data_IF_705431799375
#
_entry.id   IF_705431799375
#
_cell.length_a   1.000
_cell.length_b   1.000
_cell.length_c   1.000
_cell.angle_alpha   90.00
_cell.angle_beta   90.00
_cell.angle_gamma   90.00
#
_symmetry.space_group_name_H-M   'P 1'
#
loop_
_entity.id
_entity.type
_entity.pdbx_description
1 polymer ?
#
# COMPACT_ATOMS: atom_id res chain seq x y z
N UNK A 1 16.82 14.07 22.18
CA UNK A 1 15.63 13.02 21.76
C UNK A 1 15.12 12.67 23.24
N UNK A 2 14.18 12.57 24.05
CA UNK A 2 14.10 11.99 25.45
C UNK A 2 13.56 10.56 25.39
N UNK A 3 14.45 9.27 25.31
CA UNK A 3 13.74 8.21 25.00
C UNK A 3 12.70 7.71 26.61
N UNK A 4 11.14 7.71 25.93
CA UNK A 4 10.55 7.68 27.40
C UNK A 4 9.87 6.15 27.88
N UNK A 5 10.06 5.43 28.66
CA UNK A 5 8.81 4.13 29.08
C UNK A 5 7.54 4.66 28.74
N UNK A 6 6.75 4.02 27.82
CA UNK A 6 5.40 4.46 27.40
C UNK A 6 4.89 3.57 28.49
N UNK A 7 3.46 3.79 29.03
CA UNK A 7 2.60 3.09 29.69
C UNK A 7 1.31 3.53 29.08
N UNK A 8 0.32 3.10 29.24
CA UNK A 8 -1.25 3.43 28.79
C UNK A 8 -1.29 4.48 29.60
N UNK A 9 -1.20 5.12 30.99
CA UNK A 9 -1.94 5.67 31.72
C UNK A 9 -0.69 6.83 31.42
N UNK A 10 0.01 6.80 31.08
CA UNK A 10 1.45 7.87 29.91
C UNK A 10 1.00 8.25 28.75
N UNK A 11 0.35 7.13 28.36
CA UNK A 11 0.10 8.06 26.68
C UNK A 11 -1.61 8.50 26.65
N UNK A 12 -2.17 8.11 28.27
CA UNK A 12 -3.27 9.13 28.12
C UNK A 12 -3.45 10.41 28.38
N UNK A 13 -2.26 10.71 29.21
CA UNK A 13 -1.39 11.66 29.82
C UNK A 13 -0.73 12.85 28.83
N UNK A 14 -0.51 12.18 27.67
CA UNK A 14 0.24 13.13 26.84
C UNK A 14 -0.66 14.29 26.41
N UNK A 15 -0.30 15.55 26.29
CA UNK A 15 -1.49 17.20 26.47
C UNK A 15 -1.31 17.32 24.47
N UNK A 16 -2.21 17.42 24.23
CA UNK A 16 -2.30 18.08 22.70
C UNK A 16 -1.35 19.12 22.58
N UNK A 17 -0.36 20.02 21.36
CA UNK A 17 0.29 20.60 21.43
C UNK A 17 -0.37 21.21 19.97
N UNK A 18 0.44 22.80 19.10
CA UNK A 18 -0.02 23.32 18.59
C UNK A 18 0.21 22.14 17.34
N UNK A 19 1.22 21.71 17.49
CA UNK A 19 1.23 20.45 16.34
C UNK A 19 1.49 19.35 16.32
N UNK A 20 1.55 18.21 15.78
CA UNK A 20 2.00 16.92 16.11
C UNK A 20 3.16 16.70 16.71
N UNK A 21 2.77 15.80 17.50
CA UNK A 21 4.63 15.46 17.88
C UNK A 21 4.73 13.80 18.54
N UNK A 22 5.63 13.14 18.17
CA UNK A 22 6.04 11.86 18.75
C UNK A 22 6.75 11.65 19.93
N UNK A 23 6.03 10.70 20.80
CA UNK A 23 6.90 10.26 22.02
C UNK A 23 7.20 8.88 21.46
N UNK A 24 8.40 8.76 21.88
CA UNK A 24 9.04 7.02 21.60
C UNK A 24 9.46 6.48 22.85
N UNK A 25 9.31 5.14 22.54
CA UNK A 25 9.54 4.19 23.25
C UNK A 25 10.75 3.60 23.83
N UNK A 26 11.31 3.98 24.91
CA UNK A 26 12.51 3.68 25.57
C UNK A 26 13.32 1.78 25.17
N UNK A 27 13.89 2.12 24.00
CA UNK A 27 14.23 0.63 23.99
C UNK A 27 15.97 0.89 23.65
N UNK A 28 16.81 -0.14 24.88
CA UNK A 28 17.76 -0.62 24.94
C UNK A 28 18.46 -0.58 23.68
N UNK A 29 17.86 -0.96 22.56
CA UNK A 29 18.76 -1.49 21.23
C UNK A 29 19.14 -0.42 20.54
N UNK A 30 20.42 -0.10 20.08
CA UNK A 30 20.69 0.65 19.06
C UNK A 30 20.76 -0.01 17.25
N UNK A 31 19.87 0.64 16.53
CA UNK A 31 20.30 0.16 15.33
C UNK A 31 18.77 -0.57 14.67
N UNK A 32 18.02 -1.10 15.48
CA UNK A 32 16.75 -1.77 15.05
C UNK A 32 15.51 -0.42 15.55
N UNK A 33 14.14 -0.64 14.93
CA UNK A 33 13.30 0.27 14.66
C UNK A 33 12.52 0.49 15.89
N UNK A 34 11.86 1.70 16.55
CA UNK A 34 11.09 2.14 17.66
C UNK A 34 9.79 2.40 18.33
N UNK A 35 8.70 1.51 18.58
CA UNK A 35 7.66 2.18 18.89
C UNK A 35 7.30 3.47 19.15
N UNK A 36 6.31 4.10 19.10
CA UNK A 36 5.89 5.43 19.49
C UNK A 36 4.66 6.05 19.07
N UNK A 37 4.09 6.85 19.63
CA UNK A 37 2.74 7.37 19.58
C UNK A 37 3.13 8.80 19.40
N UNK A 38 2.37 9.25 17.76
CA UNK A 38 1.76 9.91 17.49
C UNK A 38 0.76 10.81 18.33
N UNK A 39 1.34 12.31 18.83
CA UNK A 39 0.08 12.68 19.52
C UNK A 39 -0.19 13.96 18.61
N UNK A 40 -1.42 14.72 18.28
CA UNK A 40 -2.02 15.10 17.01
C UNK A 40 -2.58 16.38 18.24
N UNK A 41 -2.44 17.26 17.42
CA UNK A 41 -3.30 19.04 18.11
C UNK A 41 -4.90 18.64 18.74
N UNK A 42 -5.45 17.95 17.90
CA UNK A 42 -6.58 17.63 18.17
C UNK A 42 -7.24 16.42 19.09
N UNK A 43 -6.14 16.13 19.90
CA UNK A 43 -5.55 15.02 21.15
C UNK A 43 -6.04 13.64 20.82
N UNK A 44 -6.13 13.21 19.31
CA UNK A 44 -5.73 12.09 18.88
C UNK A 44 -4.64 11.62 19.17
N UNK A 45 -4.37 10.30 19.61
CA UNK A 45 -3.54 9.39 19.63
C UNK A 45 -3.06 8.27 18.85
N UNK A 46 -2.03 8.22 18.07
CA UNK A 46 -1.68 7.18 17.31
C UNK A 46 -0.54 6.20 17.59
N UNK A 47 -0.38 4.72 17.65
CA UNK A 47 1.07 4.58 17.85
C UNK A 47 1.51 3.79 16.53
N UNK A 48 2.74 4.01 16.16
CA UNK A 48 3.70 3.97 15.28
C UNK A 48 4.73 3.29 15.40
N UNK A 49 5.95 2.94 14.47
CA UNK A 49 6.63 2.27 14.69
C UNK A 49 7.52 3.07 13.47
N UNK A 50 8.43 3.63 13.74
CA UNK A 50 9.58 3.82 12.91
C UNK A 50 11.20 2.78 12.87
N UNK A 51 10.88 2.92 11.41
CA UNK A 51 11.99 2.22 11.13
C UNK A 51 13.33 2.84 10.38
N UNK A 52 14.34 2.65 9.90
CA UNK A 52 15.33 2.88 8.94
C UNK A 52 15.15 1.94 7.85
N UNK A 53 15.33 3.00 6.56
CA UNK A 53 15.62 1.84 5.15
C UNK A 53 16.49 2.75 4.25
N UNK A 54 18.17 2.34 4.15
CA UNK A 54 18.63 2.88 3.30
C UNK A 54 19.13 3.81 4.22
N UNK A 55 19.19 4.26 5.32
CA UNK A 55 19.97 5.06 6.04
C UNK A 55 18.43 6.24 6.19
N UNK A 56 17.53 6.41 5.47
CA UNK A 56 16.46 7.14 5.60
C UNK A 56 15.38 6.15 7.00
N UNK A 57 14.68 7.07 7.35
CA UNK A 57 13.55 6.98 8.32
C UNK A 57 12.46 6.67 7.55
N UNK A 58 11.59 5.55 8.12
CA UNK A 58 10.23 5.60 7.48
C UNK A 58 9.14 5.33 8.88
N UNK A 59 7.92 5.37 8.77
CA UNK A 59 6.95 4.89 9.72
C UNK A 59 5.88 4.29 9.48
N UNK A 60 5.44 3.03 10.09
CA UNK A 60 4.38 2.57 10.17
C UNK A 60 3.16 2.96 11.03
N UNK A 61 1.95 3.22 10.89
CA UNK A 61 0.90 3.27 11.52
C UNK A 61 0.80 2.10 12.06
N UNK A 62 0.35 2.15 13.23
CA UNK A 62 -0.10 0.33 14.23
C UNK A 62 -1.48 0.72 14.50
N UNK A 63 -2.30 1.81 14.66
CA UNK A 63 -3.71 2.09 15.46
C UNK A 63 -3.74 3.26 15.98
N UNK A 64 -4.65 3.33 16.35
CA UNK A 64 -5.68 4.59 17.29
C UNK A 64 -5.49 4.26 18.73
N UNK A 65 -4.79 5.11 19.75
CA UNK A 65 -5.43 5.07 21.27
C UNK A 65 -6.67 5.58 21.56
N UNK A 66 -7.36 4.63 22.76
CA UNK A 66 -6.96 3.66 23.41
C UNK A 66 -7.79 2.15 22.59
N UNK A 67 -8.39 2.19 20.87
CA UNK A 67 -9.19 0.94 20.71
C UNK A 67 -7.50 0.46 20.33
N UNK A 68 -6.66 0.33 20.06
CA UNK A 68 -5.18 -0.32 20.44
C UNK A 68 -4.77 -0.12 21.43
N UNK A 69 -4.48 -1.60 22.43
CA UNK A 69 -3.32 -1.06 23.27
C UNK A 69 -2.32 -1.03 23.61
N UNK A 70 -1.15 -0.79 24.39
CA UNK A 70 0.15 -0.46 24.12
C UNK A 70 0.48 -2.04 24.03
N UNK A 71 0.00 -2.98 24.38
CA UNK A 71 0.29 -4.69 24.31
C UNK A 71 0.27 -5.17 22.85
N UNK A 72 -1.06 -4.58 22.28
CA UNK A 72 -1.13 -4.81 20.96
C UNK A 72 -0.02 -4.29 19.77
N UNK A 73 0.00 -2.81 20.60
CA UNK A 73 0.89 -2.00 19.92
C UNK A 73 2.35 -2.77 19.44
N UNK A 74 2.62 -3.08 21.41
CA UNK A 74 3.88 -3.59 21.05
C UNK A 74 4.25 -5.10 20.38
N UNK A 75 3.03 -5.64 19.87
CA UNK A 75 3.01 -7.51 19.28
C UNK A 75 3.10 -6.92 17.59
N UNK A 76 2.36 -5.77 16.96
CA UNK A 76 1.82 -5.39 15.62
C UNK A 76 3.69 -4.56 15.80
N UNK A 77 4.54 -4.17 16.39
CA UNK A 77 5.58 -3.28 16.35
C UNK A 77 6.88 -4.59 15.90
N UNK A 78 6.55 -5.81 16.65
CA UNK A 78 7.71 -6.58 16.57
C UNK A 78 7.39 -7.45 15.45
N UNK A 79 6.01 -7.38 14.88
CA UNK A 79 5.68 -8.55 13.42
C UNK A 79 6.25 -7.29 12.59
N UNK A 80 5.94 -6.52 12.47
CA UNK A 80 6.56 -4.66 11.54
C UNK A 80 8.16 -5.29 11.71
N UNK A 81 9.06 -5.75 12.91
CA UNK A 81 10.43 -6.01 12.76
C UNK A 81 10.50 -6.24 11.92
N UNK A 82 9.79 -8.01 12.68
CA UNK A 82 10.01 -9.39 12.17
C UNK A 82 9.75 -9.15 10.06
N UNK A 83 8.88 -8.39 9.96
CA UNK A 83 8.87 -8.30 8.56
C UNK A 83 10.01 -7.77 7.99
N UNK A 84 10.12 -6.53 8.61
CA UNK A 84 11.53 -5.72 7.90
C UNK A 84 12.96 -6.31 8.37
N UNK A 85 13.61 -7.58 8.99
CA UNK A 85 14.35 -7.72 9.54
C UNK A 85 14.56 -9.12 8.41
N UNK A 86 13.77 -9.76 7.90
CA UNK A 86 13.75 -10.52 6.75
C UNK A 86 14.04 -10.35 5.34
N UNK A 87 15.04 -10.59 4.82
CA UNK A 87 15.85 -10.06 3.51
C UNK A 87 15.29 -10.35 2.57
N UNK A 88 13.81 -11.39 2.30
CA UNK A 88 13.15 -11.75 1.31
C UNK A 88 12.17 -10.54 1.50
N UNK A 89 11.74 -10.05 2.31
CA UNK A 89 11.03 -8.89 2.76
C UNK A 89 11.35 -7.59 2.46
N UNK A 90 12.51 -7.11 2.22
CA UNK A 90 13.28 -6.18 1.80
C UNK A 90 12.81 -5.79 0.26
N UNK A 91 11.52 -5.07 0.59
CA UNK A 91 11.89 -3.80 -0.40
C UNK A 91 11.75 -4.69 -2.14
N UNK A 92 11.21 -5.31 -2.59
CA UNK A 92 10.84 -5.68 -3.82
C UNK A 92 9.70 -4.05 -4.04
N UNK A 93 10.09 -3.38 -4.40
CA UNK A 93 9.74 -2.20 -5.79
C UNK A 93 8.87 -2.55 -6.33
N UNK A 94 7.39 -2.67 -5.60
CA UNK A 94 6.32 -3.42 -6.67
C UNK A 94 6.30 -2.56 -7.37
N UNK A 95 6.51 -3.03 -8.73
CA UNK A 95 5.57 -2.09 -9.95
C UNK A 95 3.75 -1.63 -9.47
N UNK A 96 4.57 0.01 -10.09
CA UNK A 96 3.23 0.71 -10.00
C UNK A 96 2.07 0.06 -10.93
N UNK A 97 1.03 0.89 -10.83
CA UNK A 97 -0.50 0.12 -11.44
C UNK A 97 -0.28 0.68 -12.91
N UNK A 98 0.57 1.72 -12.93
CA UNK A 98 0.92 2.17 -14.77
C UNK A 98 1.73 1.22 -15.39
N UNK A 99 2.67 0.77 -14.29
CA UNK A 99 3.74 -0.46 -15.18
C UNK A 99 2.77 -1.51 -15.44
N UNK A 100 1.71 -2.42 -14.37
CA UNK A 100 1.16 -3.42 -14.64
C UNK A 100 0.67 -2.95 -16.28
N UNK A 101 -0.53 -1.84 -16.49
CA UNK A 101 -1.12 -1.53 -17.23
C UNK A 101 -0.31 -1.38 -18.65
N UNK A 102 0.92 -0.54 -18.29
CA UNK A 102 2.31 -0.89 -20.21
C UNK A 102 2.07 -1.81 -20.12
N UNK A 103 2.43 -3.20 -19.16
CA UNK A 103 3.29 -4.00 -19.74
C UNK A 103 2.05 -4.85 -20.00
N UNK A 104 0.98 -5.24 -19.78
CA UNK A 104 -0.30 -6.04 -20.21
C UNK A 104 -0.12 -5.45 -21.67
N UNK A 105 -0.40 -4.12 -22.18
CA UNK A 105 -0.38 -3.28 -23.59
C UNK A 105 0.54 -4.29 -24.18
N UNK A 106 1.87 -4.12 -23.94
CA UNK A 106 3.16 -4.23 -24.48
C UNK A 106 2.87 -5.72 -25.23
N UNK A 107 2.19 -6.61 -23.65
CA UNK A 107 2.32 -8.18 -24.26
C UNK A 107 1.00 -8.15 -25.52
N UNK A 108 0.16 -7.32 -24.62
CA UNK A 108 -1.08 -7.78 -26.15
C UNK A 108 -0.58 -7.27 -27.63
N UNK A 109 0.19 -6.16 -27.42
CA UNK A 109 0.97 -5.85 -28.66
C UNK A 109 1.66 -6.84 -29.66
N UNK A 110 2.58 -7.27 -28.38
CA UNK A 110 3.75 -8.73 -28.60
C UNK A 110 2.84 -10.17 -29.48
N UNK A 111 1.71 -10.20 -29.40
CA UNK A 111 0.68 -11.02 -29.36
C UNK A 111 -0.14 -10.61 -30.51
N UNK A 112 -0.15 -9.95 -30.97
CA UNK A 112 -0.78 -9.29 -32.84
C UNK A 112 -2.33 -9.07 -32.18
N UNK A 113 -2.59 -8.52 -30.68
CA UNK A 113 -4.25 -8.77 -30.62
C UNK A 113 -4.12 -7.01 -31.37
N UNK A 114 -5.11 -7.60 -32.49
CA UNK A 114 -5.64 -5.81 -33.21
C UNK A 114 -6.52 -5.21 -32.42
N UNK A 115 -7.20 -5.42 -31.14
CA UNK A 115 -7.97 -4.82 -30.20
C UNK A 115 -6.92 -3.57 -28.79
N UNK A 116 -5.55 -4.06 -29.13
CA UNK A 116 -5.18 -3.26 -27.89
C UNK A 116 -5.36 -1.39 -27.58
N UNK A 117 -5.96 -1.21 -28.83
CA UNK A 117 -5.87 0.52 -28.36
C UNK A 117 -7.12 0.63 -27.77
N UNK A 118 -8.24 0.01 -27.97
CA UNK A 118 -9.77 0.00 -27.15
C UNK A 118 -9.41 -0.32 -26.02
N UNK A 119 -8.16 -1.13 -25.58
CA UNK A 119 -7.93 -1.38 -24.33
C UNK A 119 -7.21 -0.56 -23.67
N UNK A 120 -5.89 -0.06 -24.37
CA UNK A 120 -5.23 1.40 -23.80
C UNK A 120 -6.24 2.37 -23.55
N UNK A 121 -6.95 2.98 -23.88
CA UNK A 121 -8.19 4.16 -24.06
C UNK A 121 -9.09 3.45 -22.89
N UNK A 122 -9.41 2.36 -22.36
CA UNK A 122 -10.41 2.27 -21.00
C UNK A 122 -9.41 2.63 -20.15
N UNK A 123 -7.76 1.71 -20.25
CA UNK A 123 -6.92 1.93 -18.94
C UNK A 123 -6.97 2.91 -18.51
N UNK A 124 -6.77 4.28 -19.99
CA UNK A 124 -6.04 5.10 -19.40
C UNK A 124 -7.25 6.33 -18.84
N UNK A 125 -8.92 5.87 -19.11
CA UNK A 125 -9.84 6.45 -18.31
C UNK A 125 -9.99 6.05 -17.01
N UNK A 126 -9.36 4.66 -16.59
CA UNK A 126 -9.32 4.41 -15.45
C UNK A 126 -8.28 5.23 -14.39
N UNK A 127 -7.04 5.38 -15.07
CA UNK A 127 -5.81 5.97 -14.60
C UNK A 127 -6.54 7.51 -13.93
N UNK A 128 -7.50 7.73 -15.01
CA UNK A 128 -7.37 9.62 -14.77
C UNK A 128 -8.80 9.52 -13.85
N UNK A 129 -8.87 8.59 -13.06
CA UNK A 129 -10.37 8.41 -12.01
C UNK A 129 -9.25 8.96 -10.74
N UNK A 130 -10.22 10.12 -9.82
CA UNK A 130 -9.47 10.55 -8.99
C UNK A 130 -9.15 9.25 -7.72
N UNK A 131 -9.80 7.82 -7.72
CA UNK A 131 -10.12 6.84 -7.05
C UNK A 131 -8.55 6.08 -6.86
N UNK A 132 -7.77 6.03 -7.69
CA UNK A 132 -6.35 5.69 -8.17
C UNK A 132 -5.05 6.76 -8.55
N UNK A 133 -3.93 5.99 -7.97
CA UNK A 133 -3.02 6.92 -8.46
C UNK A 133 -2.24 5.82 -9.27
N UNK A 134 -1.42 6.69 -10.91
CA UNK A 134 -0.84 5.64 -11.78
C UNK A 134 0.61 5.43 -10.89
N UNK A 135 1.57 6.12 -10.09
CA UNK A 135 2.50 5.66 -9.00
C UNK A 135 1.96 4.40 -8.05
N UNK A 136 1.36 4.56 -7.66
CA UNK A 136 0.32 3.65 -6.67
C UNK A 136 0.80 1.67 -6.67
N UNK A 137 0.88 1.56 -6.00
CA UNK A 137 1.60 0.00 -6.23
C UNK A 137 0.88 -0.71 -6.66
N UNK A 138 0.75 -1.75 -7.28
CA UNK A 138 -0.04 -2.43 -8.04
C UNK A 138 -0.69 -3.22 -7.16
N UNK A 139 -0.47 -3.92 -6.39
CA UNK A 139 -0.90 -4.61 -4.88
C UNK A 139 -1.99 -3.82 -3.72
N UNK A 140 -1.59 -2.40 -4.09
CA UNK A 140 -2.20 -1.62 -3.26
C UNK A 140 -3.97 -1.27 -4.21
N UNK A 141 -3.92 -1.83 -4.89
CA UNK A 141 -4.97 -1.77 -4.99
C UNK A 141 -6.40 -2.81 -5.09
N UNK A 142 -7.23 -2.18 -4.21
CA UNK A 142 -8.63 -2.61 -3.71
C UNK A 142 -9.42 -2.74 -4.45
N UNK A 143 -10.59 -3.77 -4.14
CA UNK A 143 -11.62 -4.08 -4.79
C UNK A 143 -12.88 -2.94 -4.48
N UNK A 144 -12.51 -1.84 -3.52
CA UNK A 144 -13.51 -0.72 -3.47
C UNK A 144 -13.05 0.79 -4.69
N UNK A 145 -11.53 0.55 -4.92
CA UNK A 145 -10.96 1.28 -5.69
C UNK A 145 -11.89 1.02 -7.11
N UNK A 146 -11.73 -0.26 -7.95
CA UNK A 146 -12.63 -0.74 -8.77
C UNK A 146 -13.58 -0.43 -8.61
N UNK A 147 -14.62 -0.67 -7.58
CA UNK A 147 -16.06 -0.30 -7.57
C UNK A 147 -16.38 0.81 -7.30
N UNK A 148 -15.71 1.97 -7.15
CA UNK A 148 -16.30 3.36 -7.39
C UNK A 148 -15.38 4.04 -8.94
N UNK A 149 -14.62 3.65 -9.42
CA UNK A 149 -14.37 3.70 -11.06
C UNK A 149 -15.44 3.57 -11.75
N UNK A 150 -15.67 1.80 -11.26
CA UNK A 150 -17.25 1.17 -12.11
C UNK A 150 -18.50 1.88 -12.13
N UNK A 151 -18.61 2.89 -10.55
CA UNK A 151 -19.27 3.35 -10.56
C UNK A 151 -19.51 4.76 -11.19
N UNK A 152 -18.49 5.31 -11.74
CA UNK A 152 -18.20 6.43 -12.14
C UNK A 152 -18.58 5.95 -13.70
N UNK A 153 -18.30 4.97 -14.51
CA UNK A 153 -19.01 4.67 -15.67
C UNK A 153 -20.58 5.04 -16.03
N UNK A 154 -20.98 4.10 -14.75
CA UNK A 154 -22.38 3.63 -14.86
C UNK A 154 -23.43 5.03 -14.10
N UNK A 155 -22.89 5.85 -13.33
CA UNK A 155 -22.94 7.34 -13.15
C UNK A 155 -23.69 8.26 -14.37
N UNK A 156 -22.34 7.88 -15.22
CA UNK A 156 -22.53 8.49 -16.94
C UNK A 156 -23.34 7.87 -17.95
N UNK A 157 -24.07 6.75 -17.19
CA UNK A 157 -25.05 6.08 -18.41
C UNK A 157 -24.22 4.87 -19.15
N UNK A 158 -23.15 4.67 -18.91
CA UNK A 158 -22.10 4.12 -19.98
C UNK A 158 -22.10 2.58 -19.42
N UNK A 159 -22.97 1.95 -19.34
CA UNK A 159 -23.45 0.61 -18.12
C UNK A 159 -22.39 -0.46 -18.85
N UNK A 160 -22.35 -0.61 -20.30
CA UNK A 160 -21.69 -1.23 -21.07
C UNK A 160 -20.11 -1.01 -21.13
N UNK A 161 -20.02 0.20 -20.94
CA UNK A 161 -18.47 0.57 -20.65
C UNK A 161 -17.85 0.12 -19.77
N UNK A 162 -18.65 0.26 -18.39
CA UNK A 162 -18.24 -0.45 -17.01
C UNK A 162 -18.12 -1.64 -17.32
N UNK A 163 -18.99 -2.41 -17.38
CA UNK A 163 -18.45 -3.90 -18.34
C UNK A 163 -17.90 -3.93 -18.56
N UNK A 164 -17.17 -3.49 -20.02
CA UNK A 164 -15.95 -3.92 -20.61
C UNK A 164 -14.58 -2.95 -20.23
N UNK A 165 -14.92 -2.16 -19.13
CA UNK A 165 -13.84 -1.90 -18.26
C UNK A 165 -13.36 -2.75 -17.03
N UNK A 166 -14.45 -3.66 -16.81
CA UNK A 166 -14.62 -4.32 -15.65
C UNK A 166 -13.52 -5.85 -16.41
N UNK A 167 -14.23 -6.00 -17.28
CA UNK A 167 -13.64 -7.19 -18.12
C UNK A 167 -12.04 -7.06 -17.77
N UNK A 168 -11.65 -5.30 -18.62
CA UNK A 168 -9.87 -5.45 -18.98
C UNK A 168 -9.23 -5.32 -17.73
N UNK A 169 -9.69 -4.90 -16.77
CA UNK A 169 -9.09 -4.76 -14.98
C UNK A 169 -8.94 -6.42 -14.58
N UNK A 170 -10.15 -7.15 -14.83
CA UNK A 170 -9.67 -8.83 -14.45
C UNK A 170 -8.67 -8.97 -15.13
N UNK A 171 -8.69 -9.11 -16.67
CA UNK A 171 -7.52 -9.59 -16.97
C UNK A 171 -6.28 -9.21 -16.99
N UNK A 172 -6.23 -8.16 -16.48
CA UNK A 172 -4.61 -6.83 -16.13
C UNK A 172 -4.14 -7.58 -15.23
N UNK A 173 -4.97 -8.03 -14.09
CA UNK A 173 -4.43 -8.24 -12.70
C UNK A 173 -4.30 -9.64 -12.64
N UNK A 174 -5.42 -10.58 -13.35
CA UNK A 174 -4.61 -11.98 -13.52
C UNK A 174 -3.17 -11.58 -14.42
N UNK A 175 -2.98 -11.11 -15.65
CA UNK A 175 -1.73 -10.96 -15.98
C UNK A 175 -0.64 -11.10 -15.28
N UNK A 176 -0.92 -9.94 -14.13
CA UNK A 176 0.24 -9.41 -13.36
C UNK A 176 0.26 -10.90 -12.02
N UNK A 177 -1.10 -11.12 -11.85
CA UNK A 177 -0.43 -12.21 -10.81
C UNK A 177 0.09 -13.61 -11.60
N UNK A 178 -0.11 -13.94 -12.92
CA UNK A 178 0.59 -14.88 -13.12
C UNK A 178 1.95 -14.26 -13.54
N UNK A 179 2.36 -13.18 -13.92
CA UNK A 179 3.33 -12.52 -14.14
C UNK A 179 4.61 -13.57 -13.13
N UNK A 180 3.80 -12.68 -11.92
CA UNK A 180 4.62 -12.62 -10.04
C UNK A 180 4.67 -14.48 -9.83
N UNK A 181 3.89 -15.33 -10.18
CA UNK A 181 3.92 -16.80 -9.84
C UNK A 181 4.66 -17.49 -11.01
N UNK A 182 4.82 -16.88 -12.06
CA UNK A 182 6.01 -17.82 -13.45
C UNK A 182 7.22 -17.90 -13.05
N UNK A 183 7.54 -19.34 -12.43
CA UNK A 183 8.96 -19.47 -12.22
C UNK A 183 10.22 -18.91 -13.50
N UNK A 184 9.84 -18.64 -14.61
CA UNK A 184 10.73 -18.02 -15.75
C UNK A 184 11.04 -16.80 -15.31
N UNK A 185 9.96 -15.86 -14.42
CA UNK A 185 10.22 -14.57 -13.84
C UNK A 185 11.00 -14.41 -12.68
N UNK A 186 11.57 -15.48 -12.17
CA UNK A 186 11.75 -15.18 -10.93
C UNK A 186 13.03 -14.32 -10.53
N UNK A 187 13.79 -13.92 -11.99
CA UNK A 187 15.02 -13.04 -11.60
C UNK A 187 14.64 -12.06 -12.43
N UNK A 188 13.35 -11.52 -13.35
CA UNK A 188 12.87 -10.32 -13.56
C UNK A 188 13.12 -9.22 -12.89
N UNK A 189 13.31 -8.10 -13.05
CA UNK A 189 13.35 -7.01 -12.28
C UNK A 189 11.85 -6.10 -12.15
N UNK A 190 10.75 -6.96 -12.76
CA UNK A 190 9.19 -6.14 -12.31
C UNK A 190 8.75 -7.44 -11.45
N UNK A 191 8.24 -7.12 -9.87
CA UNK A 191 7.43 -8.16 -9.28
C UNK A 191 6.33 -6.79 -8.78
N UNK A 192 5.33 -7.40 -8.92
CA UNK A 192 3.88 -7.02 -8.73
C UNK A 192 3.38 -7.01 -7.79
N UNK A 193 3.89 -8.19 -7.16
CA UNK A 193 3.34 -8.23 -5.73
C UNK A 193 2.01 -8.97 -5.36
N UNK A 194 0.87 -9.13 -6.77
CA UNK A 194 -0.48 -9.21 -6.76
C UNK A 194 -0.87 -11.12 -5.92
N UNK A 195 -1.37 -10.77 -4.56
CA UNK A 195 -1.81 -12.07 -3.67
C UNK A 195 -3.57 -12.57 -4.82
N UNK A 196 -3.82 -11.84 -4.89
CA UNK A 196 -5.31 -11.99 -5.65
C UNK A 196 -5.83 -10.67 -6.32
N UNK A 197 -6.62 -11.16 -7.32
CA UNK A 197 -7.24 -10.34 -8.36
C UNK A 197 -8.24 -9.15 -7.60
N UNK A 198 -8.41 -8.27 -7.32
CA UNK A 198 -9.21 -7.52 -6.75
C UNK A 198 -10.69 -6.76 -7.50
N UNK A 199 -10.61 -7.78 -9.09
CA UNK A 199 -12.01 -7.31 -9.92
C UNK A 199 -12.67 -8.66 -9.60
#
# INVERSE_FOLDING_TARGET
MASTLLTDSKIRGLKPKNSAYYTWQAAATRGTGRLGVKTYPSGRKTFVYRYFVSGKEKFIGLGDFPALTLSDATEKARTAAASISDPAKALVEHASLKKLFDDYIADQKARGKRSYDKTQNRINQVLASPHVTPEMPAKDVTPDHIKRILSEFIARDARAGANKVRSNLHAIFNFGLFADNDPANIDKKTVYGLDRNPV
#
